data_IF_466100159398
#
_entry.id   IF_466100159398
#
_cell.length_a   1.000
_cell.length_b   1.000
_cell.length_c   1.000
_cell.angle_alpha   90.00
_cell.angle_beta   90.00
_cell.angle_gamma   90.00
#
_symmetry.space_group_name_H-M   'P 1'
#
loop_
_entity.id
_entity.type
_entity.pdbx_description
1 polymer ?
#
# COMPACT_ATOMS: atom_id res chain seq x y z
N UNK A 1 24.38 -12.93 15.14
CA UNK A 1 24.46 -12.37 14.02
C UNK A 1 24.85 -10.33 13.89
N UNK A 2 24.27 -10.18 15.00
CA UNK A 2 24.42 -8.46 14.95
C UNK A 2 25.10 -8.20 16.77
N UNK A 3 26.33 -9.03 16.99
CA UNK A 3 26.38 -9.00 18.32
C UNK A 3 26.75 -7.94 19.20
N UNK A 4 28.09 -7.05 18.07
CA UNK A 4 28.23 -5.53 18.48
C UNK A 4 26.75 -4.80 18.85
N UNK A 5 25.44 -4.87 18.31
CA UNK A 5 24.40 -3.91 18.40
C UNK A 5 23.76 -4.64 19.55
N UNK A 6 23.52 -5.72 19.66
CA UNK A 6 22.54 -6.41 20.93
C UNK A 6 22.24 -5.52 21.63
N UNK A 7 23.38 -4.77 22.19
CA UNK A 7 23.19 -4.21 23.80
C UNK A 7 22.26 -3.23 23.28
N UNK A 8 22.23 -2.40 22.30
CA UNK A 8 20.66 -1.46 22.21
C UNK A 8 19.36 -1.98 22.40
N UNK A 9 18.98 -3.34 21.55
CA UNK A 9 18.03 -4.12 21.88
C UNK A 9 17.72 -4.66 22.87
N UNK A 10 18.94 -5.26 23.81
CA UNK A 10 18.28 -5.17 25.12
C UNK A 10 18.29 -4.47 26.15
N UNK A 11 18.34 -3.27 25.78
CA UNK A 11 18.74 -2.14 26.85
C UNK A 11 17.20 -1.06 26.54
N UNK A 12 17.10 -1.12 25.17
CA UNK A 12 15.90 -0.32 25.03
C UNK A 12 14.63 -1.11 26.17
N UNK A 13 14.45 -1.97 26.07
CA UNK A 13 13.78 -3.19 26.87
C UNK A 13 13.70 -2.31 28.33
N UNK A 14 14.98 -1.98 28.90
CA UNK A 14 14.35 -1.09 30.21
C UNK A 14 13.82 0.09 30.39
N UNK A 15 13.78 0.44 28.87
CA UNK A 15 12.84 1.77 28.70
C UNK A 15 11.44 1.45 28.09
N UNK A 16 10.89 0.19 28.74
CA UNK A 16 9.49 0.24 28.34
C UNK A 16 9.11 -0.17 27.09
N UNK A 17 10.30 -0.43 26.53
CA UNK A 17 9.73 -1.04 25.19
C UNK A 17 9.75 -2.71 24.72
N UNK A 18 8.66 -3.10 24.69
CA UNK A 18 8.25 -4.52 24.09
C UNK A 18 8.91 -4.81 22.93
N UNK A 19 9.58 -6.39 22.81
CA UNK A 19 10.14 -7.07 21.95
C UNK A 19 9.35 -8.19 21.62
N UNK A 20 9.29 -8.16 20.62
CA UNK A 20 8.89 -10.14 19.86
C UNK A 20 9.84 -10.79 19.29
N UNK A 21 10.19 -12.15 19.33
CA UNK A 21 11.16 -12.56 18.25
C UNK A 21 10.12 -13.51 17.13
N UNK A 22 10.12 -13.67 15.67
CA UNK A 22 9.63 -14.39 14.95
C UNK A 22 10.34 -15.33 14.37
N UNK A 23 10.59 -16.29 14.77
CA UNK A 23 11.92 -17.68 14.16
C UNK A 23 11.03 -18.75 14.30
N UNK A 24 11.21 -19.74 13.39
CA UNK A 24 10.67 -21.17 13.69
C UNK A 24 11.16 -21.72 14.56
N UNK A 25 12.67 -21.63 15.13
CA UNK A 25 12.94 -22.34 15.86
C UNK A 25 13.29 -21.38 16.95
N UNK A 26 13.62 -22.28 18.06
CA UNK A 26 14.09 -21.26 19.37
C UNK A 26 15.66 -20.42 19.99
N UNK A 27 15.63 -19.48 18.07
CA UNK A 27 16.85 -19.16 18.53
C UNK A 27 17.60 -18.20 19.62
N UNK A 28 18.58 -17.75 19.82
CA UNK A 28 19.09 -17.15 20.57
C UNK A 28 18.45 -15.65 20.81
N UNK A 29 17.88 -15.33 19.71
CA UNK A 29 17.17 -14.08 19.89
C UNK A 29 15.96 -13.74 20.84
N UNK A 30 15.00 -15.27 20.74
CA UNK A 30 13.88 -15.63 21.21
C UNK A 30 14.11 -15.43 23.02
N UNK A 31 15.38 -15.46 23.40
CA UNK A 31 15.51 -15.29 25.35
C UNK A 31 15.76 -13.95 25.02
N UNK A 32 15.65 -13.16 24.23
CA UNK A 32 15.97 -11.70 24.61
C UNK A 32 14.25 -10.95 24.50
N UNK A 33 13.40 -11.73 23.99
CA UNK A 33 12.40 -11.12 23.80
C UNK A 33 11.50 -11.46 24.77
N UNK A 34 10.38 -10.50 24.89
CA UNK A 34 9.15 -11.10 25.86
C UNK A 34 7.87 -11.95 25.16
N UNK A 35 8.04 -11.60 23.78
CA UNK A 35 7.07 -12.76 23.04
C UNK A 35 7.84 -13.60 21.95
N UNK A 36 7.85 -15.17 21.80
CA UNK A 36 7.88 -16.00 20.60
C UNK A 36 7.08 -16.34 19.76
N UNK A 37 6.90 -16.13 18.72
CA UNK A 37 6.10 -16.57 17.93
C UNK A 37 6.99 -17.60 16.43
N UNK A 38 6.25 -18.49 16.70
CA UNK A 38 6.96 -19.64 15.94
C UNK A 38 6.49 -20.36 14.49
N UNK A 39 6.41 -19.08 13.61
CA UNK A 39 5.28 -19.67 11.96
C UNK A 39 5.92 -20.79 11.23
N UNK A 40 5.56 -21.42 10.68
CA UNK A 40 6.85 -22.38 9.74
C UNK A 40 7.55 -21.19 9.02
N UNK A 41 8.36 -22.13 8.73
CA UNK A 41 9.59 -21.30 7.72
C UNK A 41 9.45 -21.05 6.50
N UNK A 42 9.23 -19.61 6.14
CA UNK A 42 8.74 -19.50 4.75
C UNK A 42 7.12 -19.17 4.36
N UNK A 43 7.00 -19.38 5.79
CA UNK A 43 5.09 -18.42 5.43
C UNK A 43 4.96 -17.36 6.48
N UNK A 44 6.03 -16.87 7.14
CA UNK A 44 5.91 -15.68 7.34
C UNK A 44 5.03 -13.97 6.29
N UNK A 45 5.14 -14.32 5.99
CA UNK A 45 3.95 -13.13 4.52
C UNK A 45 2.78 -13.50 4.88
N UNK A 46 2.20 -14.89 5.38
CA UNK A 46 1.13 -15.10 5.79
C UNK A 46 0.67 -14.78 6.88
N UNK A 47 1.54 -14.53 7.66
CA UNK A 47 1.07 -13.95 9.14
C UNK A 47 1.18 -12.69 9.13
N UNK A 48 2.27 -11.84 8.10
CA UNK A 48 2.13 -10.46 8.22
C UNK A 48 1.07 -10.15 7.33
N UNK A 49 0.32 -10.38 6.46
CA UNK A 49 -0.74 -10.20 5.84
C UNK A 49 -2.18 -10.11 6.85
N UNK A 50 -2.07 -11.36 7.43
CA UNK A 50 -3.12 -11.10 8.70
C UNK A 50 -3.04 -9.91 9.60
N UNK A 51 -1.73 -9.41 10.28
CA UNK A 51 -1.65 -8.43 10.83
C UNK A 51 -2.15 -7.32 10.10
N UNK A 52 -1.68 -6.91 8.91
CA UNK A 52 -2.00 -5.80 8.21
C UNK A 52 -3.36 -5.56 7.93
N UNK A 53 -4.05 -6.93 7.93
CA UNK A 53 -5.65 -7.04 7.35
C UNK A 53 -6.21 -6.31 9.13
N UNK A 54 -5.91 -6.95 10.19
CA UNK A 54 -6.28 -6.27 11.41
C UNK A 54 -5.97 -4.99 11.77
N UNK A 55 -4.83 -4.16 11.18
CA UNK A 55 -4.10 -3.16 11.12
C UNK A 55 -5.33 -2.19 10.40
N UNK A 56 -5.75 -2.25 9.06
CA UNK A 56 -6.78 -1.99 8.46
C UNK A 56 -8.47 -1.61 9.01
N UNK A 57 -8.16 -2.77 9.23
CA UNK A 57 -9.78 -3.17 9.77
C UNK A 57 -9.97 -2.19 10.92
N UNK A 58 -8.97 -2.20 12.38
CA UNK A 58 -9.30 -1.17 13.20
C UNK A 58 -8.97 -0.08 13.57
N UNK A 59 -7.54 0.39 12.64
CA UNK A 59 -7.06 1.49 12.50
C UNK A 59 -7.56 2.49 11.37
N UNK A 60 -7.83 2.44 10.22
CA UNK A 60 -7.85 2.71 8.69
C UNK A 60 -9.29 2.19 8.59
N UNK A 61 -10.33 1.60 8.83
CA UNK A 61 -11.88 1.55 9.04
C UNK A 61 -12.72 1.82 10.20
N UNK A 62 -13.14 1.00 10.89
CA UNK A 62 -13.36 0.86 11.94
C UNK A 62 -13.63 2.43 13.49
N UNK A 63 -11.47 2.86 13.38
CA UNK A 63 -11.31 4.01 14.17
C UNK A 63 -10.44 4.82 13.59
N UNK A 64 -10.88 5.17 12.44
CA UNK A 64 -9.51 5.99 11.53
C UNK A 64 -8.60 6.55 12.38
N UNK A 65 -7.32 6.05 12.47
CA UNK A 65 -6.20 6.79 12.95
C UNK A 65 -6.04 8.11 12.22
N UNK A 66 -6.05 9.21 12.77
CA UNK A 66 -5.84 10.75 12.33
C UNK A 66 -4.27 10.84 11.73
N UNK A 67 -3.29 9.45 12.14
CA UNK A 67 -2.20 10.40 11.68
C UNK A 67 -1.72 9.10 10.65
N UNK A 68 -2.09 7.77 10.44
CA UNK A 68 -1.87 6.76 9.98
C UNK A 68 -2.80 7.29 8.56
N UNK A 69 -3.95 7.70 8.28
CA UNK A 69 -4.87 8.38 7.27
C UNK A 69 -4.02 9.15 6.65
N UNK A 70 -3.41 10.26 7.42
CA UNK A 70 -2.63 11.61 7.09
C UNK A 70 -1.44 10.81 6.26
N UNK A 71 -0.89 10.34 6.98
CA UNK A 71 0.37 9.97 6.17
C UNK A 71 0.22 8.62 5.21
N UNK A 72 -0.72 7.89 5.32
CA UNK A 72 -1.21 7.13 3.92
C UNK A 72 -1.30 7.95 2.78
N UNK A 73 -1.90 8.95 2.93
CA UNK A 73 -2.60 10.19 1.45
C UNK A 73 -1.33 10.98 1.18
N UNK A 74 -0.49 11.32 1.91
CA UNK A 74 0.57 12.07 1.77
C UNK A 74 1.77 11.44 1.17
N UNK A 75 2.20 9.92 1.34
CA UNK A 75 3.25 9.24 1.38
C UNK A 75 3.18 7.83 0.80
N UNK A 76 2.25 7.82 0.60
CA UNK A 76 2.09 6.67 -0.44
C UNK A 76 1.44 6.73 -1.93
N UNK A 77 0.89 5.77 -2.85
CA UNK A 77 0.37 5.65 -3.89
C UNK A 77 -1.24 5.23 -3.70
N UNK A 78 -1.27 4.78 -2.28
CA UNK A 78 -2.54 4.57 -2.27
C UNK A 78 -4.18 5.28 -2.92
N UNK A 79 -3.91 6.61 -3.21
CA UNK A 79 -5.03 7.49 -3.45
C UNK A 79 -4.70 7.90 -5.01
N UNK A 80 -3.53 7.02 -5.75
CA UNK A 80 -3.69 7.13 -7.21
C UNK A 80 -4.98 5.93 -7.77
N UNK A 81 -5.22 6.36 -9.29
CA UNK A 81 -6.27 5.95 -9.89
C UNK A 81 -5.30 4.28 -10.22
N UNK A 82 -6.16 3.14 -11.00
CA UNK A 82 -5.59 1.99 -11.58
C UNK A 82 -6.31 1.57 -12.44
N UNK A 83 -6.31 1.79 -13.53
CA UNK A 83 -7.11 1.67 -14.98
C UNK A 83 -7.02 -0.25 -14.26
N UNK A 84 -8.87 -0.20 -14.57
CA UNK A 84 -9.33 -1.77 -14.85
C UNK A 84 -9.61 -2.90 -16.12
N UNK A 85 -9.22 -3.67 -16.66
CA UNK A 85 -8.94 -4.52 -17.76
C UNK A 85 -10.23 -5.62 -17.53
N UNK A 86 -10.99 -5.44 -18.71
CA UNK A 86 -11.99 -6.57 -18.69
C UNK A 86 -11.54 -7.57 -19.41
N UNK A 87 -12.12 -8.53 -18.27
CA UNK A 87 -11.99 -10.07 -18.43
C UNK A 87 -13.79 -10.60 -18.91
N UNK A 88 -13.49 -11.73 -19.11
CA UNK A 88 -14.27 -13.03 -19.12
C UNK A 88 -15.42 -12.72 -17.56
N UNK A 89 -16.61 -11.68 -17.68
CA UNK A 89 -17.00 -12.03 -16.59
C UNK A 89 -16.60 -10.80 -15.28
N UNK A 90 -15.54 -10.51 -15.34
CA UNK A 90 -14.69 -9.51 -14.01
C UNK A 90 -14.15 -8.37 -14.68
N UNK A 91 -13.31 -7.93 -13.65
CA UNK A 91 -12.30 -6.96 -14.11
C UNK A 91 -10.50 -7.46 -13.69
N UNK A 92 -9.56 -7.09 -14.13
CA UNK A 92 -7.97 -7.29 -13.82
C UNK A 92 -7.59 -5.78 -13.37
N UNK A 93 -6.85 -5.85 -12.71
CA UNK A 93 -6.07 -4.41 -12.16
C UNK A 93 -5.21 -4.35 -13.39
N UNK A 94 -5.24 -3.64 -14.12
CA UNK A 94 -4.31 -3.21 -14.81
C UNK A 94 -3.09 -1.77 -14.37
N UNK A 95 -2.95 -1.18 -15.20
CA UNK A 95 -1.67 0.07 -15.16
C UNK A 95 -2.03 1.33 -14.60
N UNK A 96 -1.54 1.58 -13.78
CA UNK A 96 -1.77 3.27 -13.33
C UNK A 96 -2.23 3.71 -14.42
N UNK A 97 -3.36 4.97 -14.10
CA UNK A 97 -3.93 5.73 -15.18
C UNK A 97 -2.81 6.84 -14.69
N UNK A 98 -2.63 7.42 -16.20
CA UNK A 98 -1.73 8.52 -16.34
C UNK A 98 -2.33 10.06 -16.95
N UNK A 99 -1.61 11.36 -16.88
CA UNK A 99 -2.17 12.04 -16.96
C UNK A 99 -2.42 12.12 -18.64
N UNK A 100 -1.48 11.54 -19.45
CA UNK A 100 -1.59 11.19 -21.24
C UNK A 100 -3.06 10.52 -21.11
N UNK A 101 -3.29 9.77 -20.43
CA UNK A 101 -4.66 9.12 -20.57
C UNK A 101 -5.99 9.97 -20.93
N UNK A 102 -5.65 11.07 -20.40
CA UNK A 102 -7.25 11.96 -20.40
C UNK A 102 -7.01 13.34 -21.44
N UNK A 103 -8.06 13.26 -21.26
CA UNK A 103 -8.20 14.78 -22.59
C UNK A 103 -7.66 16.14 -22.04
N UNK A 104 -6.87 17.04 -23.12
CA UNK A 104 -5.54 17.91 -23.14
C UNK A 104 -4.46 17.53 -21.95
N UNK A 105 -3.97 15.89 -21.67
CA UNK A 105 -3.21 15.74 -20.18
C UNK A 105 -3.26 15.90 -19.52
N UNK A 106 -4.33 16.75 -18.65
CA UNK A 106 -4.50 17.21 -17.59
C UNK A 106 -3.54 18.73 -17.31
N UNK A 107 -3.37 19.33 -18.44
CA UNK A 107 -2.27 20.54 -18.84
C UNK A 107 -1.30 20.25 -18.54
N UNK A 108 -0.62 18.54 -18.70
CA UNK A 108 1.27 18.16 -18.28
C UNK A 108 1.26 18.34 -20.15
N UNK A 109 2.15 19.25 -20.12
CA UNK A 109 2.93 19.33 -21.69
C UNK A 109 4.07 18.14 -20.99
N UNK A 110 5.26 18.27 -20.05
CA UNK A 110 6.17 17.31 -20.23
C UNK A 110 5.64 16.02 -19.85
N UNK A 111 6.38 15.05 -20.26
CA UNK A 111 6.10 13.66 -19.49
C UNK A 111 5.02 13.21 -18.88
N UNK A 112 3.63 13.54 -19.73
CA UNK A 112 2.05 13.44 -19.40
C UNK A 112 1.87 11.99 -19.20
N UNK A 113 2.72 10.80 -19.50
CA UNK A 113 2.57 9.14 -19.72
C UNK A 113 3.51 8.52 -18.13
N UNK A 114 4.48 9.49 -17.87
CA UNK A 114 4.88 9.26 -16.60
C UNK A 114 4.28 10.30 -15.58
N UNK A 115 3.25 10.29 -15.19
CA UNK A 115 2.70 11.57 -14.05
C UNK A 115 1.08 10.70 -13.80
N UNK A 116 1.50 10.14 -12.30
CA UNK A 116 -0.15 9.06 -11.77
C UNK A 116 -1.17 10.61 -11.91
N UNK A 117 -2.27 10.36 -11.69
CA UNK A 117 -3.41 10.41 -11.61
C UNK A 117 -4.39 9.87 -10.13
N UNK A 118 -4.76 11.18 -9.52
CA UNK A 118 -5.70 11.10 -8.15
C UNK A 118 -7.14 11.78 -8.05
N UNK A 119 -8.10 11.67 -7.48
CA UNK A 119 -9.25 12.70 -6.96
C UNK A 119 -8.49 13.57 -6.18
N UNK A 120 -9.03 14.37 -5.86
CA UNK A 120 -9.02 15.31 -4.64
C UNK A 120 -10.61 15.20 -3.54
N UNK A 121 -10.39 15.49 -2.31
CA UNK A 121 -11.48 15.41 -1.87
C UNK A 121 -12.83 16.01 -2.29
N UNK A 122 -12.41 16.75 -3.06
CA UNK A 122 -13.93 17.39 -3.85
C UNK A 122 -14.57 16.40 -4.96
N UNK A 123 -13.80 15.74 -5.29
CA UNK A 123 -14.11 14.64 -6.17
C UNK A 123 -13.50 14.77 -8.04
N UNK A 124 -12.77 16.38 -7.88
CA UNK A 124 -11.79 16.75 -9.63
C UNK A 124 -10.90 15.68 -9.31
N UNK A 125 -10.35 15.63 -10.75
CA UNK A 125 -9.31 14.76 -11.19
C UNK A 125 -7.96 15.92 -11.26
N UNK A 126 -6.99 15.12 -10.58
CA UNK A 126 -5.74 15.89 -10.10
C UNK A 126 -4.42 15.28 -10.88
N UNK A 127 -3.57 15.86 -11.15
CA UNK A 127 -2.06 15.58 -11.32
C UNK A 127 -1.28 16.10 -9.88
N UNK A 128 -1.31 15.09 -9.51
CA UNK A 128 -0.01 15.63 -7.95
C UNK A 128 1.03 16.15 -8.27
N UNK A 129 2.34 16.64 -7.15
CA UNK A 129 3.48 17.12 -8.06
C UNK A 129 4.01 15.46 -7.26
N UNK A 130 5.26 15.37 -7.32
CA UNK A 130 6.08 14.15 -6.91
C UNK A 130 5.96 12.79 -7.99
N UNK A 131 5.38 12.63 -8.40
CA UNK A 131 5.24 11.58 -9.96
C UNK A 131 6.96 11.70 -10.57
N UNK A 132 7.44 10.75 -11.17
CA UNK A 132 8.42 10.27 -11.82
C UNK A 132 8.61 11.63 -12.94
N UNK A 133 7.44 11.87 -13.78
CA UNK A 133 7.51 12.86 -14.78
C UNK A 133 7.90 14.18 -14.34
N UNK A 134 7.50 14.50 -13.26
CA UNK A 134 8.00 16.07 -12.64
C UNK A 134 9.55 15.85 -12.43
N UNK A 135 10.20 14.80 -12.62
CA UNK A 135 11.89 14.60 -12.19
C UNK A 135 12.83 14.97 -13.39
N UNK A 136 12.31 15.06 -14.91
CA UNK A 136 13.36 15.46 -15.95
C UNK A 136 12.24 16.30 -17.01
N UNK A 137 13.13 17.35 -17.28
CA UNK A 137 12.40 18.56 -17.91
C UNK A 137 11.62 19.77 -17.11
N UNK A 138 10.89 19.07 -16.16
CA UNK A 138 10.39 20.31 -15.11
C UNK A 138 11.07 20.35 -13.94
N UNK A 139 11.29 21.90 -13.31
CA UNK A 139 11.51 22.46 -12.42
C UNK A 139 11.08 22.47 -11.20
N UNK A 140 11.16 22.05 -10.36
CA UNK A 140 10.55 22.49 -8.92
C UNK A 140 9.54 21.91 -8.56
N UNK A 141 9.20 20.72 -9.20
CA UNK A 141 7.61 20.10 -8.93
C UNK A 141 8.09 18.51 -8.89
N UNK A 142 9.09 18.37 -8.22
CA UNK A 142 9.41 16.67 -8.34
C UNK A 142 9.47 17.06 -6.40
N UNK A 143 8.20 16.87 -6.06
CA UNK A 143 8.57 17.10 -4.45
C UNK A 143 7.45 16.28 -4.20
N UNK A 144 7.11 16.22 -2.11
CA UNK A 144 5.91 15.65 -1.76
C UNK A 144 5.04 16.14 -1.44
N UNK A 145 5.04 17.83 -2.20
CA UNK A 145 3.92 19.24 -1.36
C UNK A 145 2.94 18.31 -2.27
N UNK A 146 1.79 18.67 -1.14
CA UNK A 146 0.28 18.21 -1.75
C UNK A 146 -0.04 19.05 -2.58
N UNK A 147 0.46 19.29 -3.35
CA UNK A 147 -0.22 20.85 -4.95
C UNK A 147 -0.40 19.88 -6.16
N UNK A 148 -1.53 20.32 -6.42
CA UNK A 148 -1.43 19.90 -8.12
C UNK A 148 -0.50 20.41 -9.03
N UNK A 149 0.00 19.70 -9.98
CA UNK A 149 1.38 19.85 -10.54
C UNK A 149 0.84 20.70 -11.85
N UNK A 150 -0.46 21.13 -12.47
CA UNK A 150 -0.65 22.13 -13.00
C UNK A 150 -1.20 23.47 -12.79
N UNK A 151 -1.79 23.96 -11.73
CA UNK A 151 -2.21 25.46 -10.73
C UNK A 151 -0.82 25.57 -9.64
N UNK A 152 -0.58 24.71 -9.09
CA UNK A 152 0.18 24.32 -8.11
C UNK A 152 -0.82 24.82 -6.67
N UNK A 153 -1.52 25.10 -6.41
CA UNK A 153 -2.51 25.20 -5.26
C UNK A 153 -2.42 23.66 -4.90
N UNK A 154 -2.80 24.17 -3.35
CA UNK A 154 -3.12 23.04 -2.22
C UNK A 154 -4.15 22.34 -2.54
N UNK A 155 -4.03 20.84 -2.50
CA UNK A 155 -4.63 19.64 -2.79
C UNK A 155 -5.00 18.41 -1.63
N UNK A 156 -5.74 18.12 -1.33
CA UNK A 156 -5.98 16.97 -0.34
C UNK A 156 -6.43 15.98 -1.47
N UNK A 157 -5.82 14.96 -1.18
CA UNK A 157 -6.03 13.49 -2.35
C UNK A 157 -7.19 12.70 -1.90
N UNK A 158 -7.97 11.88 -2.17
CA UNK A 158 -8.74 10.96 -2.16
C UNK A 158 -8.32 10.05 -1.87
N UNK A 159 -8.60 9.12 -0.68
CA UNK A 159 -7.86 7.75 -0.66
C UNK A 159 -8.66 6.68 -1.04
N UNK A 160 -10.36 6.44 -1.25
CA UNK A 160 -11.04 5.75 -1.22
C UNK A 160 -12.50 6.13 -2.05
N UNK A 161 -12.91 5.57 -3.29
CA UNK A 161 -14.30 5.84 -4.16
C UNK A 161 -15.10 5.37 -3.04
N UNK A 162 -15.44 4.64 -2.48
CA UNK A 162 -16.40 4.28 -1.59
C UNK A 162 -17.59 5.51 -0.89
N UNK A 163 -18.31 5.63 -1.29
CA UNK A 163 -19.35 6.68 -1.35
C UNK A 163 -19.44 7.42 -2.49
N UNK A 164 -18.96 7.89 -3.32
CA UNK A 164 -18.53 8.75 -4.65
C UNK A 164 -17.74 7.89 -6.20
N UNK A 165 -18.72 6.68 -5.95
CA UNK A 165 -17.74 5.76 -7.10
C UNK A 165 -19.32 5.80 -8.12
N UNK A 166 -19.59 5.38 -9.33
CA UNK A 166 -20.22 5.53 -10.21
C UNK A 166 -21.49 4.02 -10.30
N UNK A 167 -20.44 3.04 -10.06
CA UNK A 167 -20.86 1.30 -9.72
C UNK A 167 -20.09 0.29 -9.47
N UNK A 168 -20.31 -0.45 -9.25
CA UNK A 168 -19.24 -1.55 -8.30
C UNK A 168 -19.26 -2.41 -9.37
N UNK A 169 -17.27 -2.95 -9.43
CA UNK A 169 -17.07 -4.19 -10.58
C UNK A 169 -16.61 -4.79 -9.76
N UNK A 170 -16.76 -6.24 -9.81
CA UNK A 170 -15.67 -7.21 -9.70
C UNK A 170 -14.70 -7.44 -10.08
N UNK A 171 -13.74 -7.47 -9.29
CA UNK A 171 -12.19 -7.45 -9.51
C UNK A 171 -11.16 -8.58 -8.95
N UNK A 172 -10.76 -9.49 -9.53
CA UNK A 172 -10.51 -10.82 -9.93
C UNK A 172 -8.77 -10.51 -8.58
N UNK A 173 -8.42 -11.32 -7.96
CA UNK A 173 -7.61 -11.37 -7.26
C UNK A 173 -6.38 -12.89 -7.26
N UNK A 174 -5.31 -12.67 -7.81
CA UNK A 174 -4.78 -14.34 -8.12
C UNK A 174 -4.38 -14.49 -6.23
N UNK A 175 -4.95 -15.50 -6.26
CA UNK A 175 -4.68 -16.65 -4.71
C UNK A 175 -3.69 -17.85 -5.14
N UNK A 176 -2.52 -18.25 -3.93
CA UNK A 176 -1.77 -19.12 -4.18
C UNK A 176 -1.49 -19.74 -3.28
N UNK A 177 -2.46 -19.51 -2.00
CA UNK A 177 -2.40 -20.27 -1.01
C UNK A 177 -2.66 -21.51 -0.49
N UNK A 178 -3.80 -21.83 -1.77
CA UNK A 178 -3.73 -23.27 -2.09
C UNK A 178 -3.42 -23.90 -2.62
N UNK A 179 -2.07 -23.39 -3.07
CA UNK A 179 -0.48 -23.84 -3.81
C UNK A 179 0.22 -24.30 -3.12
N UNK A 180 1.65 -25.36 -3.46
CA UNK A 180 2.46 -25.35 -2.66
C UNK A 180 2.86 -27.08 -2.23
N UNK A 181 4.14 -27.29 -2.02
CA UNK A 181 4.71 -28.55 -1.32
C UNK A 181 3.89 -29.34 -0.68
N UNK A 182 3.74 -30.69 -0.55
CA UNK A 182 3.28 -31.75 0.87
C UNK A 182 4.20 -31.02 2.05
N UNK A 183 4.87 -30.42 2.14
CA UNK A 183 5.83 -29.86 3.63
C UNK A 183 5.26 -28.53 4.00
N UNK A 184 4.07 -27.97 3.64
CA UNK A 184 3.73 -26.93 4.18
C UNK A 184 2.12 -27.05 4.36
N UNK A 185 1.31 -26.48 5.08
CA UNK A 185 -0.09 -26.39 5.02
C UNK A 185 -0.61 -25.13 4.28
N UNK A 186 -1.52 -25.60 2.89
CA UNK A 186 -2.98 -25.13 2.24
C UNK A 186 -4.04 -24.72 2.74
N UNK A 187 -4.54 -23.64 2.14
CA UNK A 187 -5.91 -23.46 1.82
C UNK A 187 -6.69 -22.97 0.84
N UNK A 188 -7.59 -24.09 0.24
CA UNK A 188 -8.00 -24.32 -1.00
C UNK A 188 -9.11 -23.33 -0.90
N UNK A 189 -8.56 -22.38 -1.88
CA UNK A 189 -9.81 -21.78 -2.43
C UNK A 189 -9.45 -21.72 -4.42
N UNK A 190 -10.87 -20.92 -4.59
CA UNK A 190 -10.47 -20.86 -6.04
C UNK A 190 -9.12 -19.71 -6.01
N UNK A 191 -8.30 -19.95 -7.41
CA UNK A 191 -7.41 -19.55 -7.78
C UNK A 191 -6.96 -18.13 -7.94
N UNK A 192 -8.74 -17.39 -8.36
CA UNK A 192 -8.90 -15.66 -8.55
C UNK A 192 -10.28 -15.88 -7.58
N UNK A 193 -9.74 -14.71 -6.87
CA UNK A 193 -10.83 -14.23 -5.61
C UNK A 193 -11.63 -12.92 -6.41
N UNK A 194 -12.74 -13.17 -6.26
CA UNK A 194 -13.51 -12.15 -7.22
C UNK A 194 -13.88 -11.10 -5.73
N UNK A 195 -13.40 -10.04 -6.15
CA UNK A 195 -14.00 -8.63 -4.32
C UNK A 195 -14.67 -7.69 -5.43
N UNK A 196 -15.41 -6.66 -4.74
CA UNK A 196 -16.00 -6.07 -4.79
C UNK A 196 -15.68 -4.66 -4.01
#
# INVERSE_FOLDING_TARGET
TRTPDAHFFTEVRYKGTKTVAITPDYAEIAKLCDLWLAPKQGTDAAMALAMGHVMLREFHLDKPSQYFTDYVRRYTDMPMLVMLEERDGYYAAGRMLRAADLVDALGQETNPEWKTVAFDEKGEITVPNGSIGFRWGDKGKWNLEQRDGKTGEDVELRLSLLGGHDDIANVGFPYFGGEGTEHFNKVELENVLLHK
#
